data_IF_591799797711
#
_entry.id   IF_591799797711
#
_cell.length_a   1.000
_cell.length_b   1.000
_cell.length_c   1.000
_cell.angle_alpha   90.00
_cell.angle_beta   90.00
_cell.angle_gamma   90.00
#
_symmetry.space_group_name_H-M   'P 1'
#
loop_
_entity.id
_entity.type
_entity.pdbx_description
1 polymer ?
#
# COMPACT_ATOMS: atom_id res chain seq x y z
N UNK A 1 9.02 5.79 1.04
CA UNK A 1 9.29 6.75 1.97
C UNK A 1 7.17 6.82 1.78
N UNK A 2 7.13 7.47 3.23
CA UNK A 2 5.54 7.61 3.57
C UNK A 2 5.76 8.88 3.02
N UNK A 3 4.52 9.13 2.11
CA UNK A 3 3.69 10.46 1.47
C UNK A 3 3.29 11.75 2.41
N UNK A 4 3.37 11.34 3.75
CA UNK A 4 3.88 12.22 4.78
C UNK A 4 4.42 12.30 5.99
N UNK A 5 5.92 12.83 5.89
CA UNK A 5 7.43 12.47 6.72
C UNK A 5 6.74 13.00 7.87
N UNK A 6 6.07 13.82 8.74
CA UNK A 6 5.52 13.82 10.04
C UNK A 6 4.81 12.96 10.68
N UNK A 7 4.20 12.04 9.98
CA UNK A 7 2.54 10.85 10.19
C UNK A 7 4.07 10.21 11.87
N UNK A 8 3.35 9.49 12.76
CA UNK A 8 3.68 8.70 13.69
C UNK A 8 4.39 7.63 13.46
N UNK A 9 3.71 7.42 12.40
CA UNK A 9 4.54 5.65 11.82
C UNK A 9 5.68 6.17 10.73
N UNK A 10 5.72 7.43 10.31
CA UNK A 10 7.37 7.68 9.75
C UNK A 10 7.94 8.18 10.60
N UNK A 11 7.31 8.56 11.91
CA UNK A 11 8.40 9.53 12.83
C UNK A 11 8.90 7.91 13.97
N UNK A 12 8.34 6.99 13.77
CA UNK A 12 9.02 5.68 14.39
C UNK A 12 9.72 5.19 13.18
N UNK A 13 9.89 5.18 11.62
CA UNK A 13 11.11 5.10 10.76
C UNK A 13 12.35 5.94 10.38
N UNK A 14 12.03 7.12 11.00
CA UNK A 14 13.07 8.18 11.03
C UNK A 14 14.35 7.89 11.87
N UNK A 15 14.07 6.80 13.13
CA UNK A 15 15.07 6.09 13.76
C UNK A 15 15.54 4.91 13.35
N UNK A 16 14.46 4.46 12.41
CA UNK A 16 14.62 2.46 11.83
C UNK A 16 16.43 2.35 11.77
N UNK A 17 17.24 1.29 12.47
CA UNK A 17 18.61 1.02 12.47
C UNK A 17 19.33 1.84 13.06
N UNK A 18 19.11 2.41 13.87
CA UNK A 18 20.45 3.88 14.61
C UNK A 18 20.28 3.20 16.11
N UNK A 19 21.59 2.62 16.38
CA UNK A 19 22.35 2.43 17.89
C UNK A 19 23.06 0.67 17.78
N UNK A 20 23.67 0.55 18.73
CA UNK A 20 24.69 -0.69 18.66
C UNK A 20 23.69 -1.77 19.36
N UNK A 21 23.31 -3.15 18.67
CA UNK A 21 22.30 -4.01 19.35
C UNK A 21 21.51 -4.46 18.61
N UNK A 22 20.63 -5.60 18.90
CA UNK A 22 19.67 -6.03 18.12
C UNK A 22 18.45 -5.23 18.05
N UNK A 23 17.87 -3.95 17.06
CA UNK A 23 16.78 -3.36 17.20
C UNK A 23 15.33 -3.72 16.44
N UNK A 24 15.18 -5.28 17.17
CA UNK A 24 14.05 -5.92 17.26
C UNK A 24 13.06 -5.79 15.99
N UNK A 25 12.26 -5.49 15.90
CA UNK A 25 10.83 -5.94 14.61
C UNK A 25 10.92 -5.19 13.31
N UNK A 26 11.70 -3.44 13.86
CA UNK A 26 11.80 -2.77 12.93
C UNK A 26 13.20 -2.30 12.26
N UNK A 27 14.48 -2.56 12.49
CA UNK A 27 15.88 -2.64 12.84
C UNK A 27 17.07 -3.69 12.69
N UNK A 28 16.32 -4.74 12.94
CA UNK A 28 17.35 -6.24 13.22
C UNK A 28 16.68 -7.09 12.15
N UNK A 29 15.16 -7.04 12.11
CA UNK A 29 14.13 -7.69 10.80
C UNK A 29 15.01 -7.20 9.52
N UNK A 30 15.19 -8.39 8.77
CA UNK A 30 15.99 -8.10 7.48
C UNK A 30 14.76 -7.80 6.80
N UNK A 31 15.44 -6.64 5.48
CA UNK A 31 14.34 -6.69 4.38
C UNK A 31 13.80 -7.98 4.22
N UNK A 32 12.09 -7.54 3.99
CA UNK A 32 11.57 -8.47 3.62
C UNK A 32 12.02 -9.06 1.81
N UNK A 33 13.29 -9.81 1.73
CA UNK A 33 14.26 -9.80 0.80
C UNK A 33 12.89 -10.34 -0.38
N UNK A 34 11.89 -10.86 -0.21
CA UNK A 34 11.16 -11.46 -1.10
C UNK A 34 9.43 -11.15 -0.44
N UNK A 35 8.62 -10.51 -1.07
CA UNK A 35 7.46 -11.19 -0.99
C UNK A 35 7.14 -12.22 -1.24
N UNK A 36 6.81 -13.43 -0.60
CA UNK A 36 6.52 -15.33 -1.23
C UNK A 36 5.32 -15.16 -2.41
N UNK A 37 4.63 -14.33 -2.61
CA UNK A 37 3.45 -14.11 -3.15
C UNK A 37 3.69 -13.24 -4.40
N UNK A 38 4.60 -12.18 -4.42
CA UNK A 38 4.84 -11.34 -5.20
C UNK A 38 4.86 -12.04 -6.91
N UNK A 39 3.99 -11.35 -7.57
CA UNK A 39 3.86 -12.50 -9.05
C UNK A 39 2.67 -13.71 -8.74
N UNK A 40 2.50 -14.06 -8.05
CA UNK A 40 1.76 -15.34 -7.77
C UNK A 40 -0.46 -15.01 -8.20
N UNK A 41 -0.44 -13.74 -8.28
CA UNK A 41 -1.58 -12.97 -9.02
C UNK A 41 -1.04 -12.95 -9.88
N UNK A 42 -2.05 -13.19 -11.29
CA UNK A 42 -1.66 -12.66 -12.67
C UNK A 42 -2.23 -11.65 -12.79
N UNK A 43 -3.49 -11.20 -11.99
CA UNK A 43 -4.40 -10.37 -12.18
C UNK A 43 -4.71 -9.16 -10.73
N UNK A 44 -4.79 -8.23 -10.96
CA UNK A 44 -4.75 -7.61 -9.50
C UNK A 44 -6.64 -6.71 -9.87
N UNK A 45 -7.22 -6.74 -8.59
CA UNK A 45 -8.86 -6.31 -8.60
C UNK A 45 -8.96 -4.64 -9.06
N UNK A 46 -9.97 -4.62 -9.57
CA UNK A 46 -10.03 -2.97 -9.99
C UNK A 46 -10.36 -2.52 -8.73
N UNK A 47 -9.93 -0.87 -9.07
CA UNK A 47 -10.35 0.25 -8.01
C UNK A 47 -10.90 1.46 -8.72
N UNK A 48 -12.33 1.13 -8.86
CA UNK A 48 -12.86 1.85 -9.82
C UNK A 48 -13.64 3.60 -8.32
N UNK A 49 -13.65 4.24 -8.35
CA UNK A 49 -13.82 5.15 -7.66
C UNK A 49 -14.92 5.98 -8.81
N UNK A 50 -17.04 5.88 -8.53
CA UNK A 50 -17.50 6.15 -8.84
C UNK A 50 -17.78 7.80 -8.20
N UNK A 51 -18.02 9.35 -9.37
CA UNK A 51 -18.57 9.98 -8.78
C UNK A 51 -20.28 10.10 -9.28
N UNK A 52 -21.28 10.78 -8.26
CA UNK A 52 -22.66 10.89 -8.32
C UNK A 52 -22.48 12.40 -9.00
N UNK A 53 -22.60 12.24 -10.35
CA UNK A 53 -23.32 13.65 -11.02
C UNK A 53 -23.61 14.86 -10.43
N UNK A 54 -24.64 14.63 -9.18
CA UNK A 54 -25.77 15.01 -8.48
C UNK A 54 -24.85 15.81 -7.45
N UNK A 55 -23.88 15.01 -6.59
CA UNK A 55 -24.22 14.95 -4.92
C UNK A 55 -21.89 14.93 -4.88
N UNK A 56 -21.96 15.13 -6.44
CA UNK A 56 -20.46 14.87 -6.59
C UNK A 56 -19.35 14.06 -5.66
N UNK A 57 -20.55 13.39 -4.69
CA UNK A 57 -19.44 12.26 -3.39
C UNK A 57 -18.60 11.51 -4.29
N UNK A 58 -17.78 11.13 -4.12
CA UNK A 58 -17.07 9.98 -4.84
C UNK A 58 -17.20 8.32 -3.84
N UNK A 59 -17.48 7.65 -4.57
CA UNK A 59 -17.82 6.45 -3.54
C UNK A 59 -16.31 5.26 -4.57
N UNK A 60 -15.70 4.30 -3.50
CA UNK A 60 -15.31 3.22 -3.97
C UNK A 60 -15.83 2.11 -4.47
N UNK A 61 -15.63 1.15 -5.34
CA UNK A 61 -16.15 0.01 -5.76
C UNK A 61 -16.09 -0.76 -4.26
N UNK A 62 -17.39 -1.20 -4.04
CA UNK A 62 -17.53 -2.12 -2.69
C UNK A 62 -17.11 -3.76 -2.97
N UNK A 63 -17.14 -4.12 -4.21
CA UNK A 63 -16.38 -5.32 -4.63
C UNK A 63 -15.61 -5.44 -5.89
N UNK A 64 -14.36 -5.12 -5.94
CA UNK A 64 -13.57 -5.42 -6.90
C UNK A 64 -13.45 -6.73 -7.56
N UNK A 65 -13.61 -6.83 -9.05
CA UNK A 65 -13.37 -8.37 -9.60
C UNK A 65 -11.84 -8.11 -10.10
N UNK A 66 -11.66 -8.95 -10.72
CA UNK A 66 -9.84 -9.28 -11.14
C UNK A 66 -10.20 -9.16 -12.74
N UNK A 67 -8.90 -8.21 -13.12
CA UNK A 67 -8.83 -7.82 -14.32
C UNK A 67 -7.24 -7.74 -14.96
N UNK A 68 -7.25 -8.19 -16.13
CA UNK A 68 -5.53 -7.44 -16.92
C UNK A 68 -5.54 -6.16 -17.14
N UNK A 69 -6.76 -5.83 -17.86
CA UNK A 69 -6.92 -4.14 -18.45
C UNK A 69 -8.24 -4.12 -18.18
N UNK A 70 -8.37 -3.12 -18.47
CA UNK A 70 -10.10 -2.36 -18.12
C UNK A 70 -9.63 -1.15 -18.97
N UNK A 71 -10.85 -1.03 -20.23
CA UNK A 71 -10.94 0.47 -21.05
C UNK A 71 -12.46 0.55 -21.29
N UNK A 72 -12.34 1.90 -20.79
CA UNK A 72 -13.14 3.04 -20.62
C UNK A 72 -13.86 3.38 -22.37
N UNK A 73 -14.70 2.76 -22.58
CA UNK A 73 -15.21 3.32 -23.72
C UNK A 73 -16.12 4.62 -24.06
#
# INVERSE_FOLDING_TARGET
GSTHPLAKAAKSRTGFGKGMGNLGKYGSKPAIGSFKMTGKKTTKKTDIRYECSECKKTHSQRKGFRAKKIEFT
#
